data_IF_048698903683
#
_entry.id   IF_048698903683
#
_cell.length_a   1.000
_cell.length_b   1.000
_cell.length_c   1.000
_cell.angle_alpha   90.00
_cell.angle_beta   90.00
_cell.angle_gamma   90.00
#
_symmetry.space_group_name_H-M   'P 1'
#
loop_
_entity.id
_entity.type
_entity.pdbx_description
1 polymer ?
#
# COMPACT_ATOMS: atom_id res chain seq x y z
N UNK A 1 25.26 46.47 -4.27
CA UNK A 1 24.16 45.60 -5.21
C UNK A 1 25.05 44.34 -6.45
N UNK A 2 25.69 44.18 -6.08
CA UNK A 2 26.47 43.07 -7.24
C UNK A 2 27.36 41.53 -6.85
N UNK A 3 27.31 41.06 -5.81
CA UNK A 3 27.37 40.14 -5.05
C UNK A 3 26.93 39.07 -5.33
N UNK A 4 25.62 38.53 -5.72
CA UNK A 4 25.00 37.62 -5.56
C UNK A 4 24.99 37.13 -6.90
N UNK A 5 25.05 37.66 -8.15
CA UNK A 5 25.06 37.35 -9.51
C UNK A 5 26.17 35.72 -9.53
N UNK A 6 27.11 35.55 -8.93
CA UNK A 6 27.77 34.79 -9.05
C UNK A 6 27.52 33.21 -8.90
N UNK A 7 26.72 33.57 -7.34
CA UNK A 7 25.92 32.85 -6.43
C UNK A 7 25.00 31.31 -7.34
N UNK A 8 24.44 32.38 -8.44
CA UNK A 8 23.24 31.83 -8.83
C UNK A 8 23.54 31.03 -10.38
N UNK A 9 24.80 31.52 -10.87
CA UNK A 9 25.25 30.54 -12.18
C UNK A 9 26.00 29.00 -11.66
N UNK A 10 26.49 28.74 -10.64
CA UNK A 10 26.83 27.69 -10.13
C UNK A 10 25.35 26.70 -9.63
N UNK A 11 24.56 26.87 -9.08
CA UNK A 11 23.57 26.46 -8.59
C UNK A 11 22.59 25.74 -10.27
N UNK A 12 23.05 26.38 -11.12
CA UNK A 12 22.23 25.61 -12.57
C UNK A 12 23.13 24.60 -12.78
N UNK A 13 24.67 24.53 -12.66
CA UNK A 13 25.62 23.25 -13.64
C UNK A 13 24.95 21.89 -12.96
N UNK A 14 24.35 21.73 -12.11
CA UNK A 14 24.41 20.56 -10.89
C UNK A 14 23.03 19.80 -11.46
N UNK A 15 21.96 20.32 -12.53
CA UNK A 15 20.82 19.88 -12.35
C UNK A 15 21.28 18.62 -13.84
N UNK A 16 22.16 18.64 -13.92
CA UNK A 16 22.44 17.27 -15.60
C UNK A 16 23.44 16.72 -15.28
N UNK A 17 23.18 15.23 -14.77
CA UNK A 17 24.03 13.98 -14.99
C UNK A 17 23.50 13.38 -13.91
N UNK A 18 22.15 12.74 -14.92
CA UNK A 18 21.68 11.37 -14.67
C UNK A 18 20.96 11.04 -16.13
N UNK A 19 21.95 10.91 -17.20
CA UNK A 19 21.16 10.69 -18.71
C UNK A 19 22.74 9.90 -18.99
N UNK A 20 22.41 8.41 -19.15
CA UNK A 20 23.11 7.37 -20.38
C UNK A 20 24.00 6.86 -19.23
N UNK A 21 23.97 5.68 -19.27
CA UNK A 21 24.29 4.15 -20.02
C UNK A 21 23.61 3.11 -20.57
N UNK A 22 23.19 2.89 -21.48
CA UNK A 22 22.47 1.67 -22.51
C UNK A 22 23.92 0.63 -21.92
N UNK A 23 23.74 -0.44 -21.09
CA UNK A 23 24.40 -1.00 -21.02
C UNK A 23 24.31 -2.59 -21.60
N UNK A 24 24.30 -2.72 -22.91
CA UNK A 24 24.61 -4.36 -23.58
C UNK A 24 24.45 -5.25 -22.63
N UNK A 25 23.77 -5.97 -22.39
CA UNK A 25 23.69 -6.71 -21.62
C UNK A 25 24.16 -8.30 -22.74
N UNK A 26 25.43 -8.49 -22.69
CA UNK A 26 26.46 -9.21 -23.70
C UNK A 26 25.99 -10.18 -22.75
N UNK A 27 25.48 -11.28 -23.77
CA UNK A 27 24.95 -12.49 -23.08
C UNK A 27 26.26 -13.30 -22.71
N UNK A 28 26.49 -13.51 -21.19
CA UNK A 28 27.25 -14.75 -20.95
C UNK A 28 26.53 -15.69 -20.18
N UNK A 29 26.60 -16.73 -20.73
CA UNK A 29 26.08 -18.01 -20.55
C UNK A 29 26.89 -18.81 -19.48
N UNK A 30 26.14 -18.23 -18.08
CA UNK A 30 27.01 -18.78 -16.94
C UNK A 30 25.47 -20.06 -16.54
N UNK A 31 25.26 -21.32 -16.64
CA UNK A 31 24.05 -22.29 -16.44
C UNK A 31 24.75 -22.53 -15.10
N UNK A 32 23.78 -21.77 -14.00
CA UNK A 32 23.76 -22.55 -12.90
C UNK A 32 23.69 -24.07 -12.45
N UNK A 33 24.46 -25.03 -12.33
CA UNK A 33 24.31 -26.16 -11.97
C UNK A 33 23.19 -26.49 -10.81
N UNK A 34 22.43 -27.17 -10.55
CA UNK A 34 21.38 -27.39 -9.65
C UNK A 34 22.32 -28.27 -8.66
N UNK A 35 22.87 -27.85 -7.60
CA UNK A 35 23.10 -28.34 -6.09
C UNK A 35 22.18 -28.95 -5.85
N UNK A 36 21.79 -30.20 -5.87
CA UNK A 36 20.78 -30.90 -5.24
C UNK A 36 21.07 -31.06 -3.67
N UNK A 37 20.28 -29.99 -2.69
CA UNK A 37 19.79 -30.12 -1.38
C UNK A 37 19.18 -31.06 -1.62
N UNK A 38 18.61 -32.66 -1.16
CA UNK A 38 18.16 -33.20 -0.89
C UNK A 38 17.10 -32.66 0.27
N UNK A 39 15.95 -32.05 0.21
CA UNK A 39 14.91 -31.57 0.76
C UNK A 39 14.12 -32.54 0.99
N UNK A 40 14.34 -33.77 1.60
CA UNK A 40 12.99 -35.29 2.09
C UNK A 40 11.56 -34.25 1.75
N UNK A 41 11.11 -34.26 0.55
CA UNK A 41 9.38 -34.35 0.35
C UNK A 41 8.86 -35.55 1.46
N UNK A 42 7.86 -34.97 2.43
CA UNK A 42 6.91 -35.84 2.56
C UNK A 42 5.65 -36.66 1.86
N UNK A 43 5.87 -37.66 2.07
CA UNK A 43 5.31 -38.46 0.53
C UNK A 43 3.73 -37.88 0.13
N UNK A 44 3.82 -37.40 -0.75
CA UNK A 44 2.47 -36.70 -1.50
C UNK A 44 1.70 -38.58 -2.06
N UNK A 45 1.33 -39.14 -1.09
CA UNK A 45 0.47 -40.27 -1.45
C UNK A 45 -0.51 -40.26 -0.31
N UNK A 46 -1.52 -39.96 0.46
CA UNK A 46 -3.03 -40.19 0.73
C UNK A 46 -3.82 -39.22 1.18
N UNK A 47 -4.44 -38.26 0.01
CA UNK A 47 -5.04 -37.30 0.45
C UNK A 47 -6.21 -37.64 -0.49
N UNK A 48 -7.06 -38.76 -0.37
CA UNK A 48 -8.11 -39.21 -1.06
C UNK A 48 -8.74 -39.92 0.12
N UNK A 49 -10.33 -39.19 0.41
CA UNK A 49 -11.03 -39.97 1.52
C UNK A 49 -11.46 -39.67 2.82
N UNK A 50 -11.06 -38.31 3.25
CA UNK A 50 -12.00 -38.29 4.63
C UNK A 50 -13.23 -37.29 4.74
N UNK A 51 -14.34 -36.10 3.75
CA UNK A 51 -15.17 -35.74 3.60
C UNK A 51 -16.31 -36.17 4.09
N UNK A 52 -16.24 -36.87 5.41
CA UNK A 52 -17.44 -37.46 5.86
C UNK A 52 -17.31 -36.74 7.27
N UNK A 53 -18.02 -35.98 7.42
CA UNK A 53 -18.48 -35.22 8.39
C UNK A 53 -17.46 -34.43 9.78
N UNK A 54 -17.14 -33.22 8.98
CA UNK A 54 -17.28 -32.23 10.07
C UNK A 54 -18.06 -31.37 10.03
N UNK A 55 -19.21 -31.89 11.19
CA UNK A 55 -20.33 -31.80 11.80
C UNK A 55 -19.95 -29.97 12.26
N UNK A 56 -20.16 -29.19 11.44
CA UNK A 56 -20.23 -27.64 12.35
C UNK A 56 -20.92 -27.97 13.10
N UNK A 57 -20.23 -27.93 14.37
CA UNK A 57 -21.33 -27.18 15.99
C UNK A 57 -21.63 -26.19 15.51
N UNK A 58 -22.51 -25.42 14.63
CA UNK A 58 -23.37 -24.28 15.02
C UNK A 58 -23.35 -23.93 16.49
N UNK A 59 -22.92 -23.44 17.18
CA UNK A 59 -23.15 -22.95 18.84
C UNK A 59 -23.53 -21.50 18.08
N UNK A 60 -24.84 -21.35 18.58
CA UNK A 60 -25.33 -20.17 18.38
C UNK A 60 -24.84 -18.55 18.88
N UNK A 61 -24.30 -18.67 18.40
CA UNK A 61 -23.06 -16.97 18.80
C UNK A 61 -23.83 -16.14 17.38
N UNK A 62 -24.21 -15.13 18.31
CA UNK A 62 -25.29 -14.10 17.48
C UNK A 62 -23.90 -13.22 16.55
N UNK A 63 -23.50 -13.61 15.22
CA UNK A 63 -22.40 -13.70 14.67
C UNK A 63 -23.16 -12.04 14.38
N UNK A 64 -22.35 -10.98 15.06
CA UNK A 64 -22.24 -10.02 14.81
C UNK A 64 -22.36 -9.11 13.19
N UNK A 65 -22.97 -8.84 12.52
CA UNK A 65 -23.14 -8.78 11.24
C UNK A 65 -21.99 -7.24 10.80
N UNK A 66 -20.87 -7.73 10.21
CA UNK A 66 -20.01 -7.05 10.00
C UNK A 66 -20.50 -6.23 8.51
N UNK A 67 -20.24 -4.72 8.02
CA UNK A 67 -20.52 -4.28 6.96
C UNK A 67 -19.28 -3.61 6.42
N UNK A 68 -19.34 -3.41 5.07
CA UNK A 68 -18.39 -3.47 4.44
C UNK A 68 -18.55 -1.51 3.99
N UNK A 69 -17.93 -0.64 4.08
CA UNK A 69 -18.50 0.96 3.79
C UNK A 69 -17.36 1.20 2.89
N UNK A 70 -17.71 1.50 1.91
CA UNK A 70 -16.79 1.86 0.54
C UNK A 70 -16.21 4.03 1.38
N UNK A 71 -15.18 3.78 1.67
CA UNK A 71 -15.08 4.78 1.74
C UNK A 71 -13.71 6.10 1.08
N UNK A 72 -13.16 5.35 -0.06
CA UNK A 72 -12.59 6.09 -0.93
C UNK A 72 -12.27 4.75 -2.25
N UNK A 73 -12.19 5.75 -3.31
CA UNK A 73 -11.74 4.82 -4.52
C UNK A 73 -10.93 5.76 -5.62
N UNK A 74 -9.66 5.49 -6.43
CA UNK A 74 -9.19 6.24 -7.22
C UNK A 74 -7.64 5.62 -7.33
N UNK A 75 -6.88 6.20 -8.30
CA UNK A 75 -5.17 5.98 -8.51
C UNK A 75 -4.36 6.45 -7.42
N UNK A 76 -3.56 5.93 -7.18
CA UNK A 76 -2.55 6.80 -6.22
C UNK A 76 -1.90 7.44 -6.73
N UNK A 77 -1.73 8.22 -5.96
CA UNK A 77 -0.86 9.72 -6.29
C UNK A 77 0.29 10.25 -5.35
N UNK A 78 0.10 9.50 -4.08
CA UNK A 78 1.34 9.04 -3.16
C UNK A 78 0.73 8.92 -1.75
N UNK A 79 1.67 8.09 -0.97
CA UNK A 79 1.64 7.48 -0.09
C UNK A 79 2.63 8.42 1.21
N UNK A 80 2.24 8.17 2.38
CA UNK A 80 2.83 9.04 3.52
C UNK A 80 3.07 8.24 4.15
N UNK A 81 4.11 7.83 5.44
CA UNK A 81 4.25 6.85 6.49
C UNK A 81 5.28 7.63 7.40
N UNK A 82 4.61 7.84 8.50
CA UNK A 82 4.49 7.99 9.95
C UNK A 82 5.10 7.17 11.18
N UNK A 83 6.54 6.77 10.95
CA UNK A 83 7.01 5.69 12.23
C UNK A 83 7.41 6.54 13.50
N UNK A 84 6.69 7.65 13.61
CA UNK A 84 6.80 7.93 15.37
C UNK A 84 5.83 7.69 16.16
N UNK A 85 6.38 7.02 17.53
CA UNK A 85 5.32 6.08 18.13
C UNK A 85 4.66 7.32 18.99
N UNK A 86 3.30 7.12 19.45
CA UNK A 86 2.60 6.28 19.19
C UNK A 86 1.66 5.89 18.11
N UNK A 87 1.72 7.02 16.87
CA UNK A 87 0.52 6.95 15.63
C UNK A 87 1.05 5.63 14.86
N UNK A 88 1.87 5.64 14.21
CA UNK A 88 2.27 4.47 13.55
C UNK A 88 1.05 4.47 12.32
N UNK A 89 1.05 5.17 11.77
CA UNK A 89 0.13 5.63 10.90
C UNK A 89 0.51 5.89 9.44
N UNK A 90 -0.15 5.39 8.66
CA UNK A 90 0.33 6.17 7.13
C UNK A 90 -0.94 6.39 6.43
N UNK A 91 -0.60 7.19 5.08
CA UNK A 91 -2.00 7.97 4.30
C UNK A 91 -1.43 7.57 3.01
N UNK A 92 -2.54 7.58 2.38
CA UNK A 92 -2.99 7.36 0.69
C UNK A 92 -3.21 8.26 -0.04
N UNK A 93 -2.65 9.42 -0.87
CA UNK A 93 -3.59 10.31 -1.43
C UNK A 93 -4.23 9.78 -3.09
N UNK A 94 -5.41 9.72 -3.34
CA UNK A 94 -6.06 8.72 -4.20
C UNK A 94 -6.46 9.96 -5.03
N UNK A 95 -7.07 10.03 -6.43
CA UNK A 95 -7.28 10.70 -7.74
C UNK A 95 -8.12 9.73 -8.37
N UNK A 96 -9.24 9.86 -8.75
CA UNK A 96 -9.98 9.32 -9.81
C UNK A 96 -10.19 9.28 -11.20
N UNK A 97 -8.85 10.75 -10.99
CA UNK A 97 -8.26 11.25 -12.63
C UNK A 97 -7.27 10.25 -12.86
N UNK A 98 -6.66 10.14 -12.00
CA UNK A 98 -4.86 9.26 -12.60
C UNK A 98 -4.20 9.21 -11.48
N UNK A 99 -3.10 9.05 -11.60
CA UNK A 99 -1.89 9.07 -10.32
C UNK A 99 -1.00 10.30 -10.78
N UNK A 100 -1.40 11.49 -10.39
CA UNK A 100 -0.97 13.00 -10.70
C UNK A 100 -1.58 13.74 -9.63
N UNK A 101 -0.25 14.03 -9.12
CA UNK A 101 -0.47 15.87 -8.00
C UNK A 101 -1.11 16.68 -9.01
N UNK A 102 -1.13 16.76 -10.59
CA UNK A 102 -1.51 18.20 -10.81
C UNK A 102 -3.10 17.77 -10.58
N UNK A 103 -3.68 16.44 -10.50
CA UNK A 103 -5.13 16.29 -10.23
C UNK A 103 -5.90 17.05 -9.45
N UNK A 104 -6.94 17.64 -9.55
CA UNK A 104 -7.85 18.42 -8.73
C UNK A 104 -8.39 18.27 -7.48
N UNK A 105 -8.83 16.28 -7.44
CA UNK A 105 -9.41 15.55 -7.16
C UNK A 105 -8.39 14.98 -6.24
N UNK A 106 -7.53 15.11 -5.57
CA UNK A 106 -6.83 14.54 -5.04
C UNK A 106 -7.24 14.63 -3.59
N UNK A 107 -7.49 13.18 -3.15
CA UNK A 107 -7.78 13.08 -1.45
C UNK A 107 -6.86 12.24 -0.91
N UNK A 108 -6.10 12.84 0.55
CA UNK A 108 -6.26 11.57 1.42
C UNK A 108 -6.95 11.16 2.46
N UNK A 109 -6.43 9.82 2.36
CA UNK A 109 -7.33 8.63 3.37
C UNK A 109 -6.23 8.35 4.24
N UNK A 110 -6.56 8.15 5.60
CA UNK A 110 -5.70 7.11 6.45
C UNK A 110 -6.09 6.05 6.74
N UNK A 111 -5.29 5.12 6.95
CA UNK A 111 -5.21 3.92 7.45
C UNK A 111 -5.37 4.11 9.17
N UNK A 112 -6.13 2.83 9.61
CA UNK A 112 -6.22 2.71 11.37
C UNK A 112 -6.74 1.55 11.53
N UNK A 113 -6.33 1.36 12.87
CA UNK A 113 -6.64 0.06 13.97
C UNK A 113 -5.63 -0.82 13.36
N UNK A 114 -6.03 -2.02 12.47
CA UNK A 114 -5.22 -3.00 12.33
C UNK A 114 -4.25 -2.94 11.08
N UNK A 115 -4.27 -1.74 10.31
CA UNK A 115 -3.71 -1.67 9.29
C UNK A 115 -2.43 -0.16 9.61
N UNK A 116 -1.79 -0.27 11.01
CA UNK A 116 -0.64 0.42 11.34
C UNK A 116 0.23 -0.35 11.07
N UNK A 117 1.25 0.39 10.43
CA UNK A 117 2.28 0.32 9.57
C UNK A 117 3.43 -0.90 10.46
N UNK A 118 3.74 -1.30 11.63
CA UNK A 118 3.98 -2.10 12.54
C UNK A 118 3.23 -3.94 12.35
N UNK A 119 1.88 -3.85 12.20
CA UNK A 119 1.48 -4.75 11.52
C UNK A 119 1.20 -5.63 10.00
N UNK A 120 1.42 -7.14 10.56
CA UNK A 120 1.23 -7.71 8.76
C UNK A 120 0.35 -7.20 8.18
N UNK A 121 -0.57 -6.84 8.45
CA UNK A 121 -1.71 -6.46 7.90
C UNK A 121 -1.70 -5.06 6.86
N UNK A 122 -1.20 -4.40 8.10
CA UNK A 122 -1.06 -2.91 7.66
C UNK A 122 -0.05 -3.15 6.39
N UNK A 123 1.22 -4.04 6.69
CA UNK A 123 2.35 -4.28 5.46
C UNK A 123 1.69 -4.61 4.63
N UNK A 124 0.99 -5.87 4.37
CA UNK A 124 0.70 -5.96 3.25
C UNK A 124 -0.94 -5.22 2.53
N UNK A 125 -1.22 -4.76 3.02
CA UNK A 125 -2.41 -3.30 2.67
C UNK A 125 -0.95 -2.58 2.35
N UNK A 126 -0.25 -1.83 2.62
CA UNK A 126 0.88 -0.90 2.07
C UNK A 126 0.91 -1.65 0.90
N UNK A 127 1.84 -2.69 1.04
CA UNK A 127 2.50 -3.75 -0.52
C UNK A 127 1.44 -3.38 -1.21
N UNK A 128 0.32 -3.46 -1.11
CA UNK A 128 -0.87 -3.74 -1.77
C UNK A 128 -1.28 -2.24 -2.86
N UNK A 129 -1.40 -1.47 -1.96
CA UNK A 129 -0.95 -0.09 -2.33
C UNK A 129 -0.14 0.54 -3.48
N UNK A 130 0.76 0.26 -3.28
CA UNK A 130 2.24 0.21 -4.12
C UNK A 130 1.82 -0.32 -5.64
N UNK A 131 1.97 -1.88 -4.77
CA UNK A 131 1.72 -2.74 -6.38
C UNK A 131 0.80 -1.93 -7.35
N UNK A 132 -0.67 -1.53 -6.50
CA UNK A 132 -1.37 -0.62 -7.94
C UNK A 132 -0.87 0.83 -8.04
N UNK A 133 -0.28 1.36 -7.49
CA UNK A 133 0.31 2.62 -7.84
C UNK A 133 1.52 1.93 -8.81
N UNK A 134 1.96 0.94 -9.08
CA UNK A 134 3.20 0.89 -10.14
C UNK A 134 2.73 0.10 -11.22
N UNK A 135 1.33 -0.35 -11.11
CA UNK A 135 0.32 -0.59 -12.24
C UNK A 135 -0.69 0.10 -12.91
N UNK A 136 -0.58 1.31 -12.47
CA UNK A 136 -1.80 2.13 -12.44
C UNK A 136 -2.94 1.63 -12.09
N UNK A 137 -3.44 0.91 -11.52
CA UNK A 137 -4.82 0.31 -11.12
C UNK A 137 -5.49 1.14 -10.09
N UNK A 138 -6.66 1.35 -9.77
CA UNK A 138 -7.27 1.72 -8.79
C UNK A 138 -7.15 0.86 -7.69
N UNK A 139 -7.62 1.75 -6.72
CA UNK A 139 -7.72 1.37 -5.39
C UNK A 139 -9.06 1.33 -5.05
N UNK A 140 -9.88 0.52 -4.08
CA UNK A 140 -10.73 0.39 -3.22
C UNK A 140 -10.32 0.29 -1.73
N UNK A 141 -10.55 1.62 -0.92
CA UNK A 141 -10.71 1.32 0.60
C UNK A 141 -11.64 1.43 1.23
N UNK A 142 -11.93 0.34 1.98
CA UNK A 142 -13.41 0.16 2.35
C UNK A 142 -12.99 0.68 4.55
N UNK A 143 -14.26 0.46 5.08
CA UNK A 143 -14.37 0.39 6.25
C UNK A 143 -14.98 -0.53 6.08
N UNK A 144 -14.51 -2.05 7.36
CA UNK A 144 -15.28 -2.73 7.53
C UNK A 144 -15.73 -2.96 8.97
N UNK A 145 -16.78 -2.64 9.37
CA UNK A 145 -16.85 -2.56 10.91
C UNK A 145 -18.42 -3.26 11.29
N UNK A 146 -18.63 -3.20 12.27
CA UNK A 146 -19.96 -3.57 12.87
C UNK A 146 -20.67 -2.65 13.71
N UNK A 147 -20.44 -1.35 13.75
CA UNK A 147 -21.18 -0.09 13.70
C UNK A 147 -21.23 1.03 12.81
N UNK A 148 -22.61 1.74 12.93
CA UNK A 148 -23.21 2.48 12.35
C UNK A 148 -21.95 3.87 11.95
N UNK A 149 -21.18 3.83 12.74
CA UNK A 149 -19.89 5.49 12.45
C UNK A 149 -18.76 4.97 11.69
N UNK A 150 -18.76 4.96 10.10
CA UNK A 150 -18.04 4.24 9.07
C UNK A 150 -16.90 5.52 8.79
N UNK A 151 -15.96 5.42 7.97
CA UNK A 151 -14.75 6.12 7.27
C UNK A 151 -15.12 7.35 7.73
N UNK A 152 -14.56 7.49 8.98
CA UNK A 152 -14.48 8.94 10.29
C UNK A 152 -13.19 9.49 9.47
N UNK A 153 -13.33 10.89 10.19
CA UNK A 153 -12.50 11.37 9.30
C UNK A 153 -11.16 12.00 10.28
N UNK A 154 -10.35 11.62 10.05
CA UNK A 154 -8.74 12.03 10.89
C UNK A 154 -8.06 12.82 10.42
N UNK A 155 -7.64 13.65 11.93
CA UNK A 155 -6.60 14.43 11.98
C UNK A 155 -5.45 14.39 12.43
N UNK A 156 -4.37 14.42 11.24
CA UNK A 156 -3.38 14.32 12.09
C UNK A 156 -2.63 15.73 11.97
N UNK A 157 -2.30 15.95 13.39
CA UNK A 157 -2.19 17.18 13.57
C UNK A 157 -0.03 17.53 13.31
N UNK A 158 0.05 17.60 12.01
CA UNK A 158 0.96 18.08 11.78
C UNK A 158 1.94 19.24 12.60
N UNK A 159 3.71 19.56 12.04
CA UNK A 159 3.68 20.48 12.84
C UNK A 159 3.28 21.93 12.23
N UNK A 160 3.09 21.73 10.64
CA UNK A 160 2.42 22.95 9.53
C UNK A 160 0.85 22.76 9.79
N UNK A 161 0.63 24.26 9.18
CA UNK A 161 -0.79 25.04 9.74
C UNK A 161 -2.05 24.08 8.85
N UNK A 162 -0.97 23.06 7.62
CA UNK A 162 -1.91 22.22 7.10
C UNK A 162 -2.52 21.27 7.66
N UNK A 163 -3.33 21.15 8.13
CA UNK A 163 -4.36 19.66 8.65
C UNK A 163 -4.64 19.39 7.57
N UNK A 164 -3.56 17.83 7.78
CA UNK A 164 -3.90 16.83 6.65
C UNK A 164 -5.06 15.41 7.42
N UNK A 165 -6.54 16.33 6.69
CA UNK A 165 -7.58 15.73 7.43
C UNK A 165 -8.49 14.46 6.10
N UNK A 166 -8.71 13.16 6.39
CA UNK A 166 -9.16 12.81 5.60
C UNK A 166 -10.15 11.58 6.27
N UNK A 167 -10.43 10.39 5.18
CA UNK A 167 -11.28 9.80 5.81
C UNK A 167 -10.78 8.78 6.12
N UNK A 168 -10.85 7.56 7.35
CA UNK A 168 -10.11 6.63 7.15
C UNK A 168 -10.48 5.02 6.84
N UNK A 169 -9.61 4.08 6.79
CA UNK A 169 -10.00 2.78 5.90
C UNK A 169 -9.43 1.81 6.86
N UNK A 170 -9.48 0.44 6.95
CA UNK A 170 -9.15 0.10 7.71
C UNK A 170 -8.84 -1.83 6.74
N UNK A 171 -9.25 -1.49 5.35
CA UNK A 171 -9.47 -2.76 4.28
C UNK A 171 -9.32 -1.70 2.80
N UNK A 172 -8.73 -2.62 1.76
CA UNK A 172 -7.70 -2.56 0.82
C UNK A 172 -8.26 -3.52 0.06
N UNK A 173 -8.97 -3.29 -1.44
CA UNK A 173 -9.37 -4.25 -2.36
C UNK A 173 -8.78 -3.36 -4.15
N UNK A 174 -7.99 -4.03 -4.64
CA UNK A 174 -7.54 -3.91 -5.90
C UNK A 174 -7.75 -5.01 -6.48
N UNK A 175 -7.73 -4.84 -7.94
CA UNK A 175 -8.06 -6.40 -9.17
C UNK A 175 -6.69 -5.67 -10.11
N UNK A 176 -6.29 -6.67 -10.19
CA UNK A 176 -5.06 -7.05 -11.32
C UNK A 176 -5.83 -7.68 -12.71
N UNK A 177 -5.88 -7.31 -13.74
CA UNK A 177 -6.07 -7.65 -15.05
C UNK A 177 -5.53 -9.17 -15.14
#
# INVERSE_FOLDING_TARGET
MKKYKLFLAIMMMLSFSAYSSDKEITQATVSPKPEHNTLKTPDLHNYKSNQRNMKFSVNNATAKKTIQYECGRGYVVGLFTNMNVPTQGWAVWLSKTGSSWKNKDVQIYWAYGELVTNSELGKRAYASILAAQASGQEVLLSDITTETTHCAKSQIWTTSSDNMNGPQFNSVEIWFP
#
